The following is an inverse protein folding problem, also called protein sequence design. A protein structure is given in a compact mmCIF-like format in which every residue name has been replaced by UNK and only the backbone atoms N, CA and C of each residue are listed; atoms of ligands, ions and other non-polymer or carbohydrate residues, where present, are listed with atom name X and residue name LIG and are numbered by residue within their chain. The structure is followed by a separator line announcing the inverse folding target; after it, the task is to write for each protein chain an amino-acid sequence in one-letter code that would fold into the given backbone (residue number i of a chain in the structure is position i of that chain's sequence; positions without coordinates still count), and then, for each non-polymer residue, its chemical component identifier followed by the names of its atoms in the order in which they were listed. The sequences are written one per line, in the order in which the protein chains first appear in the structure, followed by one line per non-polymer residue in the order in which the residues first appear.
data_IF_711612642222
#
_entry.id   IF_711612642222
#
_cell.length_a   1.000
_cell.length_b   1.000
_cell.length_c   1.000
_cell.angle_alpha   90.00
_cell.angle_beta   90.00
_cell.angle_gamma   90.00
#
_symmetry.space_group_name_H-M   'P 1'
#
loop_
_entity.id
_entity.type
_entity.pdbx_description
1 polymer ?
#
# COMPACT_ATOMS: atom_id res chain seq x y z
N UNK A 1 -1.23 19.33 -24.31
CA UNK A 1 -1.10 18.21 -24.03
C UNK A 1 -0.06 17.48 -22.87
N UNK A 2 -0.99 17.56 -21.83
CA UNK A 2 -0.28 17.55 -20.25
C UNK A 2 -0.91 16.51 -19.55
N UNK A 3 -1.68 15.47 -19.87
CA UNK A 3 -2.02 14.08 -18.90
C UNK A 3 -1.42 13.40 -19.25
N UNK A 4 -0.11 13.20 -18.89
CA UNK A 4 0.83 11.43 -19.37
C UNK A 4 2.17 11.75 -18.69
N UNK A 5 1.87 11.84 -17.06
CA UNK A 5 3.34 11.73 -16.41
C UNK A 5 3.19 10.95 -14.88
N UNK A 6 2.17 10.81 -14.90
CA UNK A 6 1.34 10.11 -13.33
C UNK A 6 1.08 8.24 -13.41
N UNK A 7 1.49 8.52 -14.47
CA UNK A 7 1.05 6.28 -14.96
C UNK A 7 2.01 5.76 -14.54
N UNK A 8 3.34 6.45 -14.53
CA UNK A 8 4.93 5.62 -14.16
C UNK A 8 4.99 5.10 -13.09
N UNK A 9 4.83 5.30 -11.77
CA UNK A 9 4.91 4.90 -10.51
C UNK A 9 4.29 3.69 -9.89
N UNK A 10 3.35 3.46 -10.91
CA UNK A 10 2.34 2.25 -10.26
C UNK A 10 2.86 1.25 -10.56
N UNK A 11 3.42 0.79 -11.69
CA UNK A 11 4.08 -0.38 -11.97
C UNK A 11 5.89 -0.80 -12.00
N UNK A 12 6.51 0.51 -11.89
CA UNK A 12 7.88 0.39 -11.42
C UNK A 12 8.41 0.19 -9.87
N UNK A 13 7.40 0.84 -8.87
CA UNK A 13 8.00 0.73 -7.50
C UNK A 13 7.64 -0.63 -7.06
N UNK A 14 6.86 -1.57 -7.26
CA UNK A 14 6.16 -3.28 -6.94
C UNK A 14 7.25 -3.66 -7.28
N UNK A 15 7.48 -3.84 -8.71
CA UNK A 15 8.99 -4.91 -8.89
C UNK A 15 10.04 -5.01 -8.40
N UNK A 16 10.16 -3.97 -7.78
CA UNK A 16 11.70 -3.79 -7.27
C UNK A 16 11.28 -4.51 -5.70
N UNK A 17 10.32 -4.20 -5.50
CA UNK A 17 10.00 -4.88 -4.20
C UNK A 17 10.02 -6.68 -3.41
N UNK A 18 9.50 -7.22 -4.27
CA UNK A 18 10.01 -9.08 -4.91
C UNK A 18 11.89 -9.01 -4.95
N UNK A 19 12.69 -7.90 -5.25
CA UNK A 19 14.50 -8.37 -4.96
C UNK A 19 14.50 -7.47 -3.80
N UNK A 20 14.03 -6.50 -3.30
CA UNK A 20 14.20 -5.96 -1.41
C UNK A 20 13.98 -6.89 -0.56
N UNK A 21 12.55 -8.01 -0.67
CA UNK A 21 12.77 -8.91 0.17
C UNK A 21 14.16 -10.22 0.38
N UNK A 22 14.92 -10.06 -0.40
CA UNK A 22 16.22 -10.82 -0.35
C UNK A 22 17.35 -10.07 0.44
N UNK A 23 17.07 -8.98 0.77
CA UNK A 23 18.32 -8.03 1.39
C UNK A 23 18.19 -7.68 2.63
N UNK A 24 19.12 -8.24 3.68
CA UNK A 24 19.31 -8.02 4.88
C UNK A 24 18.75 -6.85 5.54
N UNK A 25 17.27 -6.94 6.45
CA UNK A 25 16.87 -5.69 7.00
C UNK A 25 17.49 -5.89 8.66
N UNK A 26 18.85 -5.09 8.54
CA UNK A 26 19.47 -4.86 9.72
C UNK A 26 18.81 -3.42 10.09
N UNK A 27 18.66 -3.26 11.61
CA UNK A 27 17.92 -1.69 12.44
C UNK A 27 17.88 -0.75 11.72
N UNK A 28 19.35 -0.10 10.67
CA UNK A 28 19.30 1.18 10.07
C UNK A 28 18.24 1.36 8.76
N UNK A 29 18.25 0.01 8.56
CA UNK A 29 17.41 -0.35 7.37
C UNK A 29 15.43 0.08 7.73
N UNK A 30 15.23 0.08 9.33
CA UNK A 30 14.03 0.12 9.47
C UNK A 30 13.42 0.77 9.28
N UNK A 31 13.84 1.98 9.42
CA UNK A 31 13.15 3.85 9.60
C UNK A 31 12.69 3.97 7.96
N UNK A 32 14.36 3.77 7.38
CA UNK A 32 13.51 4.28 5.56
C UNK A 32 12.57 3.73 4.91
N UNK A 33 12.63 1.95 5.34
CA UNK A 33 11.62 0.77 4.52
C UNK A 33 10.24 1.32 5.11
N UNK A 34 10.07 2.02 6.70
CA UNK A 34 8.60 2.35 7.08
C UNK A 34 8.48 3.60 6.32
N UNK A 35 9.71 4.46 6.04
CA UNK A 35 9.60 5.89 5.27
C UNK A 35 9.22 5.55 3.86
N UNK A 36 9.69 4.56 3.55
CA UNK A 36 9.17 4.13 1.89
C UNK A 36 7.70 3.34 1.86
N UNK A 37 7.19 2.67 2.84
CA UNK A 37 6.34 1.82 3.19
C UNK A 37 5.01 3.57 3.21
N UNK A 38 5.43 4.15 3.86
CA UNK A 38 4.31 4.96 4.39
C UNK A 38 4.11 6.42 2.72
N UNK A 39 5.08 6.58 2.64
CA UNK A 39 5.21 7.43 0.49
C UNK A 39 4.57 6.47 -0.11
N UNK A 40 4.95 5.31 -0.01
CA UNK A 40 3.79 4.09 -1.22
C UNK A 40 1.96 4.21 -0.48
N UNK A 41 1.95 3.95 0.30
CA UNK A 41 0.75 4.21 1.04
C UNK A 41 -0.09 5.58 0.96
N UNK A 42 0.95 6.43 0.99
CA UNK A 42 0.30 7.81 0.43
C UNK A 42 -0.43 8.07 -1.11
N UNK A 43 0.28 7.29 -2.04
CA UNK A 43 0.40 7.29 -3.29
C UNK A 43 -1.11 6.44 -3.88
N UNK A 44 -0.77 5.32 -2.87
CA UNK A 44 -1.50 4.39 -2.97
C UNK A 44 -3.24 5.01 -2.79
N UNK A 45 -3.11 5.71 -1.61
CA UNK A 45 -4.24 5.93 -1.31
C UNK A 45 -4.79 7.31 -2.42
N UNK A 46 -4.33 8.58 -2.92
CA UNK A 46 -4.48 9.23 -4.12
C UNK A 46 -4.78 8.55 -4.51
N UNK A 47 -4.54 6.87 -5.24
CA UNK A 47 -5.65 6.94 -6.45
C UNK A 47 -6.45 5.72 -5.83
N UNK A 48 -6.70 5.53 -4.59
CA UNK A 48 -8.14 5.32 -4.13
C UNK A 48 -9.27 6.09 -4.12
N UNK A 49 -8.44 7.32 -4.03
CA UNK A 49 -9.57 8.38 -3.21
C UNK A 49 -9.94 9.35 -5.02
N UNK A 50 -9.00 9.24 -5.61
CA UNK A 50 -9.49 9.14 -7.54
C UNK A 50 -10.00 8.18 -8.01
N UNK A 51 -10.77 6.58 -7.61
CA UNK A 51 -11.25 5.76 -7.83
C UNK A 51 -12.90 5.75 -7.35
N UNK A 52 -12.40 6.52 -6.10
CA UNK A 52 -14.15 6.44 -5.30
C UNK A 52 -14.56 7.37 -5.53
N UNK A 53 -13.59 8.48 -6.40
CA UNK A 53 -14.79 9.74 -7.49
C UNK A 53 -15.73 9.07 -8.21
N UNK A 54 -14.84 8.09 -8.87
CA UNK A 54 -15.34 7.50 -10.46
C UNK A 54 -16.67 6.17 -9.91
N UNK A 55 -16.20 5.69 -8.72
CA UNK A 55 -17.51 4.73 -8.23
C UNK A 55 -18.61 4.95 -7.81
N UNK A 56 -18.40 6.25 -7.00
CA UNK A 56 -19.56 7.24 -6.14
C UNK A 56 -20.51 7.43 -7.51
N UNK A 57 -19.78 8.38 -8.44
CA UNK A 57 -20.69 8.48 -9.84
C UNK A 57 -21.74 7.36 -10.43
N UNK A 58 -20.89 6.53 -10.35
CA UNK A 58 -21.65 5.37 -11.32
C UNK A 58 -23.09 4.89 -10.22
N UNK A 59 -23.69 3.97 -10.83
CA UNK A 59 -24.97 3.49 -10.49
C UNK A 59 -25.15 2.26 -9.90
N UNK A 60 -23.71 1.82 -10.75
CA UNK A 60 -23.45 0.02 -9.65
C UNK A 60 -22.91 -0.16 -8.41
N UNK A 61 -24.21 -0.63 -8.00
CA UNK A 61 -24.04 -0.87 -6.49
C UNK A 61 -23.11 -1.95 -6.45
N UNK A 62 -22.64 -3.47 -7.24
CA UNK A 62 -21.54 -3.76 -6.90
C UNK A 62 -20.59 -3.41 -7.19
N UNK A 63 -20.45 -2.30 -8.14
CA UNK A 63 -18.62 -1.12 -8.35
C UNK A 63 -18.56 -1.18 -6.56
N UNK A 64 -19.49 -0.29 -5.83
CA UNK A 64 -19.33 0.39 -4.99
C UNK A 64 -19.25 -0.52 -3.76
N UNK A 65 -19.75 -2.02 -3.81
CA UNK A 65 -19.68 -2.81 -2.42
C UNK A 65 -17.84 -2.97 -2.58
N UNK A 66 -17.81 -3.60 -4.06
CA UNK A 66 -16.48 -4.22 -4.16
C UNK A 66 -15.09 -3.08 -3.73
N UNK A 67 -15.25 -1.34 -4.33
CA UNK A 67 -14.66 -0.31 -4.00
C UNK A 67 -14.34 -0.29 -2.24
N UNK A 68 -16.34 -0.53 -1.23
CA UNK A 68 -15.84 -0.42 0.14
C UNK A 68 -14.93 -1.69 0.47
N UNK A 69 -14.95 -3.10 -0.49
CA UNK A 69 -14.34 -4.09 0.28
C UNK A 69 -12.39 -3.81 -0.19
N UNK A 70 -12.22 -3.28 -1.27
CA UNK A 70 -10.98 -2.92 -1.56
C UNK A 70 -10.42 -1.28 -0.23
N UNK A 71 -11.44 -0.71 -0.23
CA UNK A 71 -10.65 0.50 0.93
C UNK A 71 -10.77 -0.01 2.11
N UNK A 72 -11.23 -1.37 2.54
CA UNK A 72 -11.16 -1.99 4.12
C UNK A 72 -9.72 -2.62 3.47
N UNK A 73 -9.20 -3.02 2.55
CA UNK A 73 -7.94 -3.52 2.90
C UNK A 73 -7.08 -2.67 2.70
N UNK A 74 -7.01 -1.32 2.02
CA UNK A 74 -6.20 -0.05 2.54
C UNK A 74 -6.37 0.44 3.83
N UNK A 75 -7.37 0.17 4.62
CA UNK A 75 -6.98 0.28 5.72
C UNK A 75 -6.12 -0.42 6.72
N UNK A 76 -6.29 -1.51 6.60
CA UNK A 76 -5.75 -2.70 6.91
C UNK A 76 -4.41 -2.96 6.75
N UNK A 77 -3.93 -1.93 5.79
CA UNK A 77 -2.75 -1.75 5.40
C UNK A 77 -1.96 -0.84 6.45
N UNK A 78 -2.78 0.41 6.01
CA UNK A 78 -2.03 1.50 6.75
C UNK A 78 -2.22 1.38 8.43
N UNK A 79 -3.09 0.17 9.15
CA UNK A 79 -2.78 -0.35 10.19
C UNK A 79 -1.46 -1.03 10.26
N UNK A 80 -1.20 -1.79 9.57
CA UNK A 80 0.30 -2.46 9.27
C UNK A 80 1.29 -1.35 9.71
N UNK A 81 1.01 -0.45 8.65
CA UNK A 81 2.45 0.70 8.31
C UNK A 81 2.47 1.25 10.02
N UNK A 82 1.73 1.39 10.56
CA UNK A 82 1.52 2.11 12.27
C UNK A 82 1.70 1.19 13.14
N UNK A 83 1.91 -0.29 12.78
CA UNK A 83 2.46 -1.35 13.74
C UNK A 83 3.67 -1.27 13.79
N UNK A 84 4.53 -1.07 12.69
CA UNK A 84 5.77 -1.27 12.28
C UNK A 84 6.09 0.26 12.99
N UNK A 85 5.54 1.50 13.30
CA UNK A 85 6.14 2.53 13.46
C UNK A 85 5.93 2.58 15.15
N UNK A 86 5.09 1.72 15.36
CA UNK A 86 5.04 1.73 16.64
C UNK A 86 6.25 0.92 17.32
N UNK A 87 6.09 -0.34 16.95
CA UNK A 87 7.07 -0.91 17.30
C UNK A 87 8.80 -0.41 17.09
N UNK A 88 8.84 0.16 16.24
CA UNK A 88 10.30 0.67 16.11
C UNK A 88 10.30 1.92 17.28
N UNK A 89 9.28 2.66 17.46
CA UNK A 89 9.26 3.50 18.26
C UNK A 89 9.46 3.14 20.18
N UNK A 90 8.96 2.18 19.92
CA UNK A 90 9.04 0.74 21.48
C UNK A 90 10.16 0.52 22.05
N UNK A 91 11.24 0.82 20.67
CA UNK A 91 12.47 0.00 20.55
C UNK A 91 12.51 -1.34 20.90
N UNK A 92 11.42 -2.27 19.77
CA UNK A 92 10.91 -3.75 19.95
C UNK A 92 12.24 -4.32 18.81
N UNK A 93 12.75 -5.81 19.06
CA UNK A 93 13.60 -5.94 19.13
C UNK A 93 13.69 -6.52 17.23
N UNK A 94 14.72 -6.02 16.44
CA UNK A 94 15.15 -6.06 15.12
C UNK A 94 14.13 -6.92 14.12
N UNK A 95 14.12 -8.42 14.90
CA UNK A 95 13.13 -9.52 14.01
C UNK A 95 11.85 -9.37 14.44
N UNK A 96 11.52 -8.85 15.30
CA UNK A 96 9.76 -8.44 15.54
C UNK A 96 9.68 -7.00 14.70
N UNK A 97 10.62 -6.20 14.94
CA UNK A 97 10.38 -4.94 13.62
C UNK A 97 10.07 -5.44 12.35
N UNK A 98 11.21 -6.18 11.77
CA UNK A 98 11.15 -6.93 10.58
C UNK A 98 9.92 -7.30 9.81
N UNK A 99 9.37 -8.40 11.13
CA UNK A 99 8.07 -9.27 10.81
C UNK A 99 7.07 -8.56 10.50
N UNK A 100 6.47 -7.39 11.02
CA UNK A 100 5.92 -6.54 11.03
C UNK A 100 5.98 -5.65 10.06
N UNK A 101 7.45 -5.66 9.43
CA UNK A 101 7.41 -4.29 7.90
C UNK A 101 7.21 -5.58 6.90
N UNK A 102 7.24 -7.00 6.89
CA UNK A 102 6.96 -7.85 6.22
C UNK A 102 5.54 -8.21 5.53
N UNK A 103 4.82 -7.84 7.05
CA UNK A 103 3.26 -7.98 7.24
C UNK A 103 2.98 -6.53 6.74
N UNK A 104 3.53 -5.38 6.96
CA UNK A 104 2.89 -4.32 6.25
C UNK A 104 2.95 -4.16 4.92
N UNK A 105 4.12 -4.86 4.21
CA UNK A 105 4.48 -5.01 2.74
C UNK A 105 3.77 -6.05 1.84
N UNK A 106 3.08 -7.07 2.62
CA UNK A 106 2.02 -8.01 2.12
C UNK A 106 0.89 -7.58 2.33
N UNK A 107 0.22 -6.50 3.22
CA UNK A 107 -1.14 -5.71 2.88
C UNK A 107 -1.26 -4.91 1.94
N UNK A 108 -0.22 -4.10 2.09
CA UNK A 108 0.38 -3.07 0.70
C UNK A 108 -0.02 -3.82 -0.31
N UNK A 109 0.56 -4.80 -0.77
CA UNK A 109 0.40 -5.84 -2.06
C UNK A 109 -0.78 -6.05 -2.20
N UNK A 110 -1.90 -6.66 -0.83
CA UNK A 110 -2.81 -7.26 -1.09
C UNK A 110 -3.90 -5.60 -1.41
N UNK A 111 -3.92 -4.61 -0.71
CA UNK A 111 -4.71 -3.57 -1.02
C UNK A 111 -4.10 -2.99 -2.70
N UNK A 112 -3.30 -3.00 -2.81
CA UNK A 112 -2.81 -2.65 -4.30
C UNK A 112 -3.77 -3.64 -5.30
N UNK A 113 -3.66 -4.81 -5.32
CA UNK A 113 -4.22 -6.09 -5.93
C UNK A 113 -5.52 -5.44 -5.84
N UNK A 114 -6.40 -5.71 -4.66
CA UNK A 114 -7.58 -5.04 -4.95
C UNK A 114 -8.37 -3.69 -5.57
N UNK A 115 -6.82 -2.98 -5.47
CA UNK A 115 -7.48 -1.52 -6.33
C UNK A 115 -7.12 -1.88 -7.75
N UNK A 116 -6.83 -3.07 -7.95
CA UNK A 116 -6.24 -3.05 -9.61
C UNK A 116 -7.02 -3.76 -10.27
N UNK A 117 -7.83 -4.89 -9.29
CA UNK A 117 -8.85 -5.57 -9.50
C UNK A 117 -10.38 -4.56 -9.97
N UNK A 118 -10.70 -4.26 -9.32
CA UNK A 118 -11.48 -2.85 -8.69
C UNK A 118 -11.35 -2.34 -10.28
N UNK A 119 -10.40 -1.94 -10.27
CA UNK A 119 -9.93 -0.76 -11.48
C UNK A 119 -10.59 -1.35 -13.27
N UNK A 120 -9.98 -3.04 -13.36
CA UNK A 120 -10.59 -3.98 -14.07
C UNK A 120 -11.66 -4.38 -14.68
N UNK A 121 -12.88 -4.05 -13.38
CA UNK A 121 -14.44 -4.24 -13.42
C UNK A 121 -15.20 -2.92 -14.01
N UNK A 122 -13.92 -1.88 -13.87
CA UNK A 122 -14.82 -0.17 -14.44
C UNK A 122 -14.88 -0.12 -15.77
#
# INVERSE_FOLDING_TARGET
MIVATVVILAYLGFQSLSSFISADASSGNANEQLATLQSQYASLKAQYDGVRVQVQATSNNQLKTDYNNAELELVKAQSAINDVSSAISVGKPSAEVNSRIQTAQQQMQTANSALANLKSEM
#
